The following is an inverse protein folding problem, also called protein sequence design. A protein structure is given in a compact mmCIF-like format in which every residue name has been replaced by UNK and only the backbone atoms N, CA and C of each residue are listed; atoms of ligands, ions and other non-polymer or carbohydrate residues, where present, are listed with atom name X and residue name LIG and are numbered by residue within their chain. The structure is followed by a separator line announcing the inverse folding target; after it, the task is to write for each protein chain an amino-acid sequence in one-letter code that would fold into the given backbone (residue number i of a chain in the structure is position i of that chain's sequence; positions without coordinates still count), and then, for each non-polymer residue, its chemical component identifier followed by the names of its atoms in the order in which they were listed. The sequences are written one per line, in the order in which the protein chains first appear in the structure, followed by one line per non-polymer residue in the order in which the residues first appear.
data_IF_903079829837
#
_entry.id   IF_903079829837
#
_cell.length_a   1.000
_cell.length_b   1.000
_cell.length_c   1.000
_cell.angle_alpha   90.00
_cell.angle_beta   90.00
_cell.angle_gamma   90.00
#
_symmetry.space_group_name_H-M   'P 1'
#
loop_
_entity.id
_entity.type
_entity.pdbx_description
1 polymer ?
#
# COMPACT_ATOMS: atom_id res chain seq x y z
N UNK A 1 -7.82 13.20 3.07
CA UNK A 1 -6.37 12.89 3.67
C UNK A 1 -5.18 13.82 3.34
N UNK A 2 -4.42 14.49 4.53
CA UNK A 2 -3.48 14.99 4.23
C UNK A 2 -2.88 15.26 3.19
N UNK A 3 -2.73 16.72 2.74
CA UNK A 3 -1.64 16.48 1.17
C UNK A 3 -0.42 15.84 0.86
N UNK A 4 0.14 15.74 2.35
CA UNK A 4 1.96 15.54 3.01
C UNK A 4 1.88 14.11 2.41
N UNK A 5 0.87 13.09 2.69
CA UNK A 5 -0.09 11.69 2.48
C UNK A 5 -0.15 11.40 1.22
N UNK A 6 -0.51 11.85 0.34
CA UNK A 6 -0.99 12.14 -1.15
C UNK A 6 0.35 12.19 -1.64
N UNK A 7 1.05 13.59 -1.79
CA UNK A 7 2.51 13.89 -1.86
C UNK A 7 3.29 12.50 -1.78
N UNK A 8 3.60 11.81 -1.12
CA UNK A 8 4.01 11.06 -0.35
C UNK A 8 4.24 9.40 -1.39
N UNK A 9 2.40 9.35 -1.35
CA UNK A 9 1.80 8.13 -2.64
C UNK A 9 2.32 8.52 -4.12
N UNK A 10 2.16 9.67 -4.32
CA UNK A 10 2.82 10.18 -5.73
C UNK A 10 4.04 10.12 -5.83
N UNK A 11 5.07 10.42 -4.62
CA UNK A 11 6.28 9.98 -4.84
C UNK A 11 6.80 8.60 -5.11
N UNK A 12 6.11 7.48 -4.45
CA UNK A 12 6.34 6.17 -4.11
C UNK A 12 6.14 5.94 -5.81
N UNK A 13 4.65 6.20 -6.15
CA UNK A 13 4.57 5.98 -7.74
C UNK A 13 5.37 6.50 -8.95
N UNK A 14 5.61 7.56 -8.86
CA UNK A 14 6.98 8.00 -9.55
C UNK A 14 7.75 7.47 -9.76
N UNK A 15 8.72 7.00 -8.52
CA UNK A 15 9.59 5.85 -8.56
C UNK A 15 9.54 4.84 -8.98
N UNK A 16 8.17 4.51 -8.60
CA UNK A 16 7.95 3.25 -9.30
C UNK A 16 8.14 3.13 -10.87
N UNK A 17 7.91 3.83 -11.46
CA UNK A 17 7.35 4.35 -13.06
C UNK A 17 9.12 4.13 -13.34
N UNK A 18 9.93 5.44 -12.87
CA UNK A 18 11.25 5.72 -13.34
C UNK A 18 11.95 3.74 -13.21
N UNK A 19 11.73 3.01 -11.95
CA UNK A 19 12.24 1.77 -12.38
C UNK A 19 12.00 1.32 -13.37
N UNK A 20 10.34 1.45 -13.68
CA UNK A 20 9.70 -0.03 -14.44
C UNK A 20 10.94 0.55 -15.91
N UNK A 21 11.10 2.07 -16.30
CA UNK A 21 11.40 2.53 -17.47
C UNK A 21 12.74 2.03 -17.55
N UNK A 22 13.67 2.14 -16.17
CA UNK A 22 15.14 1.82 -16.03
C UNK A 22 15.25 -0.22 -16.83
N UNK A 23 14.23 -0.71 -16.24
CA UNK A 23 14.22 -2.34 -16.69
C UNK A 23 13.59 -2.66 -17.97
N UNK A 24 13.22 -1.25 -18.54
CA UNK A 24 12.80 -1.82 -20.18
C UNK A 24 14.13 -1.93 -21.07
N UNK A 25 14.85 -1.05 -20.26
CA UNK A 25 16.54 -1.01 -20.67
C UNK A 25 17.36 -1.96 -20.23
N UNK A 26 17.74 -2.40 -19.30
CA UNK A 26 18.24 -3.28 -18.56
C UNK A 26 18.06 -4.58 -18.32
N UNK A 27 16.90 -4.23 -18.42
CA UNK A 27 15.91 -5.93 -17.89
C UNK A 27 15.74 -6.29 -16.02
N UNK A 28 15.15 -7.15 -15.76
CA UNK A 28 14.82 -7.37 -14.51
C UNK A 28 16.27 -8.03 -14.05
N UNK A 29 16.61 -9.11 -14.58
CA UNK A 29 17.92 -9.40 -14.33
C UNK A 29 19.53 -8.20 -13.71
N UNK A 30 18.88 -7.22 -14.67
CA UNK A 30 19.90 -5.78 -14.25
C UNK A 30 19.62 -4.43 -13.32
N UNK A 31 18.62 -5.46 -12.63
CA UNK A 31 17.64 -4.27 -11.47
C UNK A 31 17.65 -5.24 -10.50
N UNK A 32 18.75 -4.43 -9.09
CA UNK A 32 18.56 -4.86 -8.24
C UNK A 32 17.52 -5.30 -7.11
N UNK A 33 17.44 -6.11 -6.32
CA UNK A 33 16.40 -6.31 -5.39
C UNK A 33 15.65 -5.23 -4.46
N UNK A 34 16.46 -4.17 -4.52
CA UNK A 34 15.89 -3.01 -3.71
C UNK A 34 15.10 -1.70 -4.33
N UNK A 35 15.75 -1.63 -6.16
CA UNK A 35 15.00 -0.87 -6.99
C UNK A 35 13.86 -1.89 -7.61
N UNK A 36 13.78 -2.97 -7.61
CA UNK A 36 12.55 -4.14 -8.06
C UNK A 36 11.45 -3.78 -6.80
N UNK A 37 11.86 -3.93 -5.44
CA UNK A 37 10.80 -3.61 -4.63
C UNK A 37 10.00 -2.04 -4.53
N UNK A 38 10.39 -1.35 -5.04
CA UNK A 38 10.27 -0.09 -5.45
C UNK A 38 9.53 0.12 -6.59
N UNK A 39 9.64 -0.64 -7.26
CA UNK A 39 8.81 -0.69 -8.70
C UNK A 39 7.33 -1.45 -8.01
N UNK A 40 7.55 -2.63 -7.23
CA UNK A 40 6.73 -3.06 -7.11
C UNK A 40 5.74 -2.24 -5.91
N UNK A 41 6.22 -2.33 -5.08
CA UNK A 41 5.27 -0.73 -4.42
C UNK A 41 4.03 -0.13 -5.07
N UNK A 42 5.36 0.72 -6.46
CA UNK A 42 4.04 1.34 -7.24
C UNK A 42 3.26 1.16 -8.01
N UNK A 43 3.53 -0.87 -8.37
CA UNK A 43 2.30 -1.11 -9.28
C UNK A 43 1.45 -1.22 -8.06
N UNK A 44 1.51 -2.22 -6.89
CA UNK A 44 0.76 -2.03 -5.76
C UNK A 44 -0.33 -0.80 -5.72
N UNK A 45 0.11 0.41 -5.21
CA UNK A 45 -0.11 1.58 -4.79
C UNK A 45 -1.21 1.79 -6.47
N UNK A 46 -0.75 1.60 -7.56
CA UNK A 46 -1.77 1.94 -8.74
C UNK A 46 -2.92 1.01 -8.79
N UNK A 47 -2.51 -0.58 -8.87
CA UNK A 47 -3.81 -1.46 -8.28
C UNK A 47 -4.71 -1.42 -7.70
N UNK A 48 -4.59 -0.75 -6.31
CA UNK A 48 -5.15 -0.53 -5.05
C UNK A 48 -5.72 0.51 -4.51
N UNK A 49 -5.14 1.77 -4.85
CA UNK A 49 -5.41 2.82 -4.85
C UNK A 49 -6.34 3.98 -5.99
N UNK A 50 -5.58 3.50 -7.14
CA UNK A 50 -6.25 4.68 -8.22
C UNK A 50 -7.71 3.46 -8.80
N UNK A 51 -7.61 2.31 -8.63
CA UNK A 51 -8.70 1.40 -9.63
C UNK A 51 -9.75 1.27 -8.66
N UNK A 52 -9.82 1.92 -7.17
CA UNK A 52 -10.83 1.50 -6.61
C UNK A 52 -11.82 3.21 -6.15
N UNK A 53 -10.93 4.48 -7.08
CA UNK A 53 -11.89 5.40 -6.89
C UNK A 53 -13.22 5.16 -8.06
N UNK A 54 -13.52 4.09 -8.34
CA UNK A 54 -14.67 4.10 -9.58
C UNK A 54 -15.87 3.37 -8.22
N UNK A 55 -16.10 2.76 -7.12
CA UNK A 55 -17.08 2.50 -6.57
C UNK A 55 -17.52 3.61 -6.14
N UNK A 56 -19.41 3.44 -6.75
CA UNK A 56 -20.50 4.33 -5.97
C UNK A 56 -20.44 4.47 -4.44
N UNK A 57 -20.52 5.55 -4.27
CA UNK A 57 -20.92 5.53 -2.11
C UNK A 57 -22.06 5.87 -2.24
N UNK A 58 -22.60 4.37 -1.30
CA UNK A 58 -23.88 4.50 -0.81
C UNK A 58 -24.12 5.52 0.25
N UNK A 59 -23.00 5.92 1.20
CA UNK A 59 -22.56 7.11 1.84
C UNK A 59 -21.95 7.81 2.24
N UNK A 60 -21.14 8.86 2.21
CA UNK A 60 -19.63 9.98 1.51
C UNK A 60 -19.35 9.34 3.01
N UNK A 61 -19.73 9.66 4.45
CA UNK A 61 -19.28 9.34 5.41
C UNK A 61 -18.53 8.18 5.50
N UNK A 62 -19.05 7.09 5.53
CA UNK A 62 -18.56 5.46 5.39
C UNK A 62 -17.41 5.45 4.34
N UNK A 63 -17.56 6.00 2.94
CA UNK A 63 -16.63 6.21 2.21
C UNK A 63 -15.26 6.64 2.19
N UNK A 64 -15.43 7.78 3.02
CA UNK A 64 -13.95 8.49 3.50
C UNK A 64 -13.73 8.20 4.90
N UNK A 65 -14.08 7.42 5.74
CA UNK A 65 -13.75 6.71 6.67
C UNK A 65 -12.90 5.24 6.70
N UNK A 66 -13.80 4.43 5.02
CA UNK A 66 -13.09 3.54 4.77
C UNK A 66 -11.81 3.79 4.25
N UNK A 67 -11.96 4.98 2.91
CA UNK A 67 -10.72 5.15 2.53
C UNK A 67 -9.48 5.43 2.77
N UNK A 68 -9.91 6.11 4.37
CA UNK A 68 -8.65 6.19 5.00
C UNK A 68 -7.97 5.82 6.00
N UNK A 69 -8.95 4.37 6.28
CA UNK A 69 -8.19 3.53 6.57
C UNK A 69 -7.50 2.80 5.94
N UNK A 70 -8.13 2.39 4.74
CA UNK A 70 -7.16 1.50 3.46
C UNK A 70 -5.98 2.44 3.56
N UNK A 71 -6.19 3.49 3.34
CA UNK A 71 -4.91 4.25 3.39
C UNK A 71 -3.56 3.95 4.18
N UNK A 72 -4.14 4.00 4.97
CA UNK A 72 -3.37 4.00 6.49
C UNK A 72 -2.39 2.64 6.40
N UNK A 73 -2.95 1.16 5.85
CA UNK A 73 -2.35 -0.01 5.69
C UNK A 73 -1.50 0.46 4.48
N UNK A 74 -1.75 1.30 3.02
CA UNK A 74 -1.12 1.19 1.99
C UNK A 74 0.44 1.76 2.52
N UNK A 75 -0.02 3.33 3.57
CA UNK A 75 1.12 3.78 4.16
C UNK A 75 2.34 3.13 4.58
N UNK A 76 1.70 2.01 5.49
CA UNK A 76 2.49 1.35 6.25
C UNK A 76 3.84 0.27 5.08
N UNK A 77 2.69 -0.58 4.02
CA UNK A 77 3.39 -1.05 3.18
C UNK A 77 4.50 -0.33 1.95
N UNK A 78 3.76 1.08 1.67
CA UNK A 78 4.79 1.58 1.12
C UNK A 78 6.66 1.98 1.86
N UNK A 79 5.88 2.92 2.96
CA UNK A 79 7.16 3.02 4.07
C UNK A 79 7.82 1.65 4.62
N UNK A 80 7.23 0.67 4.52
CA UNK A 80 8.11 -0.23 5.25
C UNK A 80 9.34 -0.67 4.40
N UNK A 81 10.00 -1.15 4.81
CA UNK A 81 11.56 -2.03 4.44
C UNK A 81 11.45 -3.73 4.62
N UNK A 82 11.70 -4.26 3.44
CA UNK A 82 10.87 -5.11 3.29
C UNK A 82 12.53 -6.65 3.38
N UNK A 83 12.12 -7.42 3.70
CA UNK A 83 13.62 -8.58 3.88
C UNK A 83 13.62 -9.64 3.23
N UNK A 84 13.42 -9.50 1.62
CA UNK A 84 12.71 -10.36 0.69
C UNK A 84 14.21 -11.22 0.16
N UNK A 85 14.16 -12.56 0.14
CA UNK A 85 15.30 -13.03 0.11
C UNK A 85 15.57 -12.73 -1.50
N UNK A 86 14.87 -12.64 -2.48
CA UNK A 86 14.42 -12.92 -4.01
C UNK A 86 13.60 -12.02 -4.64
N UNK A 87 13.48 -11.74 -5.76
CA UNK A 87 12.86 -10.92 -6.53
C UNK A 87 11.36 -11.45 -6.60
N UNK A 88 11.42 -12.96 -6.96
CA UNK A 88 10.63 -14.18 -6.82
C UNK A 88 9.51 -13.83 -5.61
N UNK A 89 10.60 -13.76 -4.48
CA UNK A 89 9.99 -13.73 -3.22
C UNK A 89 9.00 -12.38 -3.03
N UNK A 90 9.75 -11.16 -3.03
CA UNK A 90 8.80 -10.12 -3.40
C UNK A 90 7.49 -9.53 -4.36
N UNK A 91 8.16 -10.53 -5.67
CA UNK A 91 6.79 -10.21 -6.57
C UNK A 91 5.36 -11.33 -5.89
N UNK A 92 6.05 -12.49 -5.24
CA UNK A 92 5.22 -13.55 -4.73
C UNK A 92 4.35 -13.04 -3.71
N UNK A 93 5.05 -12.30 -2.66
CA UNK A 93 4.16 -11.23 -1.42
C UNK A 93 3.73 -10.09 -2.16
N UNK A 94 3.64 -9.25 -2.91
CA UNK A 94 2.99 -7.67 -3.18
C UNK A 94 1.75 -8.97 -4.12
N UNK A 95 1.61 -9.29 -5.03
CA UNK A 95 0.84 -10.71 -5.30
C UNK A 95 -0.66 -10.61 -4.63
N UNK A 96 0.02 -11.22 -3.91
CA UNK A 96 -1.11 -11.80 -2.31
C UNK A 96 -1.29 -10.21 -1.59
N UNK A 97 -0.72 -9.47 -1.24
CA UNK A 97 -1.08 -8.34 -0.59
C UNK A 97 -2.01 -7.53 -1.93
N UNK A 98 -1.88 -7.66 -3.11
CA UNK A 98 -3.18 -6.64 -4.02
C UNK A 98 -4.20 -7.77 -3.81
N UNK A 99 -4.46 -8.96 -4.04
CA UNK A 99 -5.14 -9.93 -3.80
C UNK A 99 -6.37 -9.76 -2.78
N UNK A 100 -5.46 -9.60 -1.64
CA UNK A 100 -6.02 -9.47 -0.30
C UNK A 100 -6.92 -8.23 -0.21
N UNK A 101 -5.91 -7.24 -0.99
CA UNK A 101 -6.56 -5.43 -0.75
C UNK A 101 -8.07 -5.71 -1.78
N UNK A 102 -8.13 -6.27 -2.91
CA UNK A 102 -9.16 -6.55 -3.88
C UNK A 102 -10.15 -6.97 -3.22
N UNK A 103 -10.23 -8.30 -2.38
CA UNK A 103 -11.35 -8.88 -1.85
C UNK A 103 -11.65 -7.97 -0.51
N UNK A 104 -10.65 -7.74 0.28
CA UNK A 104 -11.10 -6.55 1.23
C UNK A 104 -11.86 -5.12 0.62
N UNK A 105 -11.24 -4.41 0.13
CA UNK A 105 -12.28 -3.61 -0.74
C UNK A 105 -13.98 -4.10 -1.15
N UNK A 106 -13.76 -5.26 -1.76
CA UNK A 106 -15.19 -5.55 -2.23
C UNK A 106 -16.09 -6.26 -1.13
N UNK A 107 -15.50 -5.99 0.17
CA UNK A 107 -16.90 -6.33 1.36
C UNK A 107 -17.07 -5.23 1.78
N UNK A 108 -18.11 -5.74 2.53
CA UNK A 108 -18.95 -4.40 3.21
C UNK A 108 -18.44 -4.06 4.39
N UNK A 109 -18.33 -2.46 4.32
CA UNK A 109 -17.44 -2.11 5.60
C UNK A 109 -17.82 -2.37 7.08
N UNK A 110 -16.65 -2.33 7.48
CA UNK A 110 -17.32 -3.34 8.90
C UNK A 110 -18.50 -4.32 9.34
N UNK A 111 -18.15 -4.90 7.73
CA UNK A 111 -18.78 -6.75 7.96
C UNK A 111 -18.05 -7.55 8.54
N UNK A 112 -18.50 -8.71 9.20
CA UNK A 112 -17.66 -9.85 9.40
C UNK A 112 -16.61 -10.51 8.47
N UNK A 113 -17.08 -10.14 6.64
CA UNK A 113 -15.81 -10.22 5.91
C UNK A 113 -14.75 -9.76 6.09
N UNK A 114 -15.47 -7.88 6.31
CA UNK A 114 -14.34 -7.21 5.95
C UNK A 114 -13.14 -7.25 7.40
N UNK A 115 -13.88 -7.65 8.32
CA UNK A 115 -12.85 -8.39 9.81
C UNK A 115 -12.03 -9.11 9.46
N UNK A 116 -12.57 -10.19 9.09
CA UNK A 116 -11.16 -11.19 8.41
C UNK A 116 -10.50 -11.06 7.10
N UNK A 117 -10.52 -10.19 6.03
CA UNK A 117 -10.18 -9.68 5.25
C UNK A 117 -8.96 -8.71 5.95
N UNK A 118 -9.62 -8.44 7.04
CA UNK A 118 -8.69 -7.20 7.95
C UNK A 118 -7.55 -7.70 8.40
N UNK A 119 -8.09 -8.69 9.14
CA UNK A 119 -7.14 -9.58 10.01
C UNK A 119 -6.04 -10.09 8.77
N UNK A 120 -6.50 -10.39 7.81
CA UNK A 120 -5.52 -11.87 6.83
C UNK A 120 -4.12 -10.33 6.24
N UNK A 121 -4.40 -9.46 6.07
CA UNK A 121 -4.02 -8.45 6.01
C UNK A 121 -2.73 -7.67 6.23
N UNK A 122 -3.14 -7.37 8.04
CA UNK A 122 -2.26 -7.06 8.85
C UNK A 122 -1.26 -8.44 9.03
N UNK A 123 -1.63 -9.68 9.04
CA UNK A 123 -0.79 -10.58 9.24
C UNK A 123 -0.18 -11.07 8.23
N UNK A 124 -0.47 -10.79 6.50
CA UNK A 124 0.28 -10.45 5.97
C UNK A 124 1.60 -9.49 6.03
N UNK A 125 1.11 -8.50 6.40
CA UNK A 125 2.19 -7.29 6.42
C UNK A 125 3.25 -7.23 7.52
N UNK A 126 2.99 -7.75 8.21
CA UNK A 126 3.83 -8.21 9.93
C UNK A 126 4.54 -9.07 9.71
N UNK A 127 4.31 -10.44 9.07
CA UNK A 127 5.09 -11.34 8.38
C UNK A 127 6.32 -10.93 7.54
N UNK A 128 6.73 -9.86 6.74
CA UNK A 128 7.78 -9.44 5.95
C UNK A 128 8.25 -7.91 6.19
N UNK A 129 7.04 -7.00 6.79
CA UNK A 129 7.11 -5.56 7.06
C UNK A 129 8.60 -5.00 8.29
N UNK A 130 9.63 -4.96 8.09
CA UNK A 130 10.45 -4.01 8.69
C UNK A 130 10.02 -2.43 9.20
N UNK A 131 11.46 -2.13 9.09
CA UNK A 131 11.02 -0.71 9.90
C UNK A 131 10.62 0.50 8.72
N UNK A 132 9.69 1.59 9.33
CA UNK A 132 9.12 2.16 8.55
C UNK A 132 10.36 3.39 8.08
N UNK A 133 10.03 3.94 6.87
CA UNK A 133 10.95 5.17 6.57
C UNK A 133 10.70 6.59 7.67
N UNK A 134 11.13 7.14 7.95
CA UNK A 134 11.30 8.21 8.71
C UNK A 134 9.49 9.08 8.39
N UNK A 135 9.83 9.13 6.85
CA UNK A 135 8.47 10.00 6.05
C UNK A 135 7.20 9.15 6.95
N UNK A 136 6.50 7.93 6.38
CA UNK A 136 6.03 7.10 6.59
C UNK A 136 5.66 6.96 8.12
N UNK A 137 6.74 7.05 9.01
CA UNK A 137 6.76 6.80 10.52
C UNK A 137 5.92 8.32 10.90
N UNK A 138 6.36 9.77 10.56
CA UNK A 138 5.69 10.57 10.70
C UNK A 138 4.39 10.71 10.29
N UNK A 139 4.35 10.76 9.29
CA UNK A 139 2.52 10.44 8.57
C UNK A 139 1.38 9.39 9.69
N UNK A 140 1.91 8.51 9.61
CA UNK A 140 0.87 7.66 10.14
C UNK A 140 0.71 8.12 12.27
N UNK A 141 1.68 8.67 12.80
CA UNK A 141 2.04 9.22 14.04
C UNK A 141 0.96 10.36 14.25
N UNK A 142 1.58 11.47 13.02
CA UNK A 142 0.19 12.49 12.71
C UNK A 142 -1.32 12.07 12.70
N UNK A 143 -1.25 11.37 12.02
CA UNK A 143 -2.44 10.67 11.55
C UNK A 143 -3.25 10.20 13.08
N UNK A 144 -2.76 9.40 13.57
CA UNK A 144 -3.01 9.08 15.02
C UNK A 144 -3.47 10.01 15.72
N UNK A 145 -2.60 11.07 16.39
CA UNK A 145 -2.94 12.45 16.84
C UNK A 145 -3.84 13.15 16.37
N UNK A 146 -4.72 13.23 15.01
CA UNK A 146 -5.69 13.68 14.63
C UNK A 146 -6.70 12.95 15.02
N UNK A 147 -6.59 11.57 14.73
CA UNK A 147 -7.68 10.75 15.16
C UNK A 147 -8.24 10.74 16.53
N UNK A 148 -7.32 11.05 17.61
CA UNK A 148 -7.50 10.87 19.30
C UNK A 148 -8.00 12.48 19.54
N UNK A 149 -7.87 13.04 18.16
CA UNK A 149 -8.59 14.96 18.86
C UNK A 149 -9.79 15.38 18.37
N UNK A 150 -10.49 14.05 17.31
CA UNK A 150 -11.47 14.05 17.04
C UNK A 150 -12.28 13.17 18.10
#
# INVERSE_FOLDING_TARGET
LPASAVSYAHDSLSRGVEIEQMMKVVGEEGTSLEDFIIYLKGEFLDAVYLQQNSFDPVDASVSRERQHYLFRIILEILGSSFGFGSKEEARSWFNKARLLFIDFNSSAWKSEEFTVKDTEIRALVAERAGALDSTAEKLLALDELAGRME
#
